data_IF_167206041819
#
_entry.id   IF_167206041819
#
_cell.length_a   1.000
_cell.length_b   1.000
_cell.length_c   1.000
_cell.angle_alpha   90.00
_cell.angle_beta   90.00
_cell.angle_gamma   90.00
#
_symmetry.space_group_name_H-M   'P 1'
#
loop_
_entity.id
_entity.type
_entity.pdbx_description
1 polymer ?
#
# COMPACT_ATOMS: atom_id res chain seq x y z
N UNK A 1 14.09 -7.40 -20.19
CA UNK A 1 13.25 -6.67 -19.37
C UNK A 1 11.69 -6.69 -19.95
N UNK A 2 11.60 -6.66 -18.12
CA UNK A 2 10.46 -7.06 -17.84
C UNK A 2 9.97 -6.58 -16.25
N UNK A 3 10.40 -5.56 -16.14
CA UNK A 3 10.55 -4.69 -14.53
C UNK A 3 9.53 -4.18 -14.57
N UNK A 4 9.26 -3.37 -15.61
CA UNK A 4 8.34 -2.37 -16.04
C UNK A 4 6.82 -2.49 -16.51
N UNK A 5 6.64 -3.99 -16.80
CA UNK A 5 5.12 -3.72 -17.42
C UNK A 5 4.77 -4.24 -15.64
N UNK A 6 3.03 -4.33 -16.44
CA UNK A 6 1.99 -4.66 -15.12
C UNK A 6 2.21 -6.16 -14.81
N UNK A 7 1.77 -6.99 -13.48
CA UNK A 7 2.13 -7.95 -13.10
C UNK A 7 1.51 -9.02 -14.59
N UNK A 8 0.20 -8.64 -15.09
CA UNK A 8 -0.43 -9.49 -16.13
C UNK A 8 0.14 -9.63 -17.22
N UNK A 9 0.84 -8.88 -17.59
CA UNK A 9 1.76 -8.32 -19.02
C UNK A 9 2.89 -9.32 -18.72
N UNK A 10 3.68 -9.01 -17.68
CA UNK A 10 4.71 -9.93 -17.04
C UNK A 10 5.19 -11.20 -16.89
N UNK A 11 3.38 -11.47 -16.29
CA UNK A 11 3.47 -13.04 -16.54
C UNK A 11 2.66 -13.50 -17.97
N UNK A 12 2.32 -12.52 -18.48
CA UNK A 12 2.30 -13.23 -20.15
C UNK A 12 3.19 -13.47 -21.11
N UNK A 13 4.22 -12.29 -20.94
CA UNK A 13 5.61 -12.34 -21.76
C UNK A 13 6.73 -13.41 -20.84
N UNK A 14 6.23 -13.58 -20.22
CA UNK A 14 7.10 -14.90 -19.15
C UNK A 14 6.70 -16.28 -20.11
N UNK A 15 5.71 -16.35 -20.58
CA UNK A 15 4.86 -17.28 -21.26
C UNK A 15 5.66 -17.65 -22.66
N UNK A 16 6.34 -16.25 -23.53
CA UNK A 16 7.17 -16.79 -25.18
C UNK A 16 8.67 -17.25 -24.82
N UNK A 17 9.18 -17.56 -23.68
CA UNK A 17 10.46 -18.08 -23.57
C UNK A 17 10.31 -19.11 -22.16
N UNK A 18 10.88 -20.47 -22.54
CA UNK A 18 10.61 -21.64 -21.21
C UNK A 18 11.91 -20.73 -19.94
N UNK A 19 12.78 -20.03 -20.92
CA UNK A 19 13.83 -19.79 -20.07
C UNK A 19 13.12 -18.36 -19.24
N UNK A 20 12.18 -17.90 -19.59
CA UNK A 20 11.52 -16.48 -19.12
C UNK A 20 10.32 -17.07 -17.69
N UNK A 21 9.80 -17.96 -17.42
CA UNK A 21 8.81 -18.26 -16.92
C UNK A 21 8.64 -18.25 -15.71
N UNK A 22 9.95 -18.01 -14.98
CA UNK A 22 9.89 -17.86 -13.38
C UNK A 22 10.43 -16.23 -13.28
N UNK A 23 10.78 -15.91 -14.12
CA UNK A 23 11.77 -14.58 -14.28
C UNK A 23 10.47 -13.15 -13.48
N UNK A 24 9.50 -13.46 -13.37
CA UNK A 24 8.22 -12.29 -12.97
C UNK A 24 8.02 -13.03 -11.52
N UNK A 25 8.55 -14.09 -10.83
CA UNK A 25 8.02 -14.38 -9.91
C UNK A 25 9.25 -14.39 -8.73
N UNK A 26 10.47 -13.82 -9.05
CA UNK A 26 11.46 -13.16 -7.94
C UNK A 26 11.47 -11.84 -8.96
N UNK A 27 11.19 -10.92 -9.41
CA UNK A 27 11.17 -9.63 -9.77
C UNK A 27 10.53 -8.51 -8.50
N UNK A 28 11.57 -7.62 -8.63
CA UNK A 28 11.65 -6.56 -7.14
C UNK A 28 10.46 -5.47 -7.15
N UNK A 29 9.11 -5.57 -8.82
CA UNK A 29 8.24 -4.70 -8.80
C UNK A 29 6.81 -5.27 -8.87
N UNK A 30 5.44 -5.30 -8.38
CA UNK A 30 4.31 -5.85 -8.02
C UNK A 30 4.27 -3.94 -8.72
N UNK A 31 3.26 -4.41 -9.45
CA UNK A 31 1.89 -3.17 -10.47
C UNK A 31 1.16 -4.33 -10.71
N UNK A 32 -0.07 -3.54 -9.78
CA UNK A 32 -1.56 -4.52 -10.47
C UNK A 32 -2.58 -2.66 -10.46
N UNK A 33 -2.81 -2.74 -11.73
CA UNK A 33 -4.18 -1.80 -11.71
C UNK A 33 -5.39 -2.72 -11.79
N UNK A 34 -6.50 -2.17 -11.30
CA UNK A 34 -7.68 -2.68 -11.89
C UNK A 34 -8.14 -3.04 -13.20
N UNK A 35 -7.51 -1.70 -13.67
CA UNK A 35 -7.76 -1.47 -15.76
C UNK A 35 -7.46 -2.43 -16.24
N UNK A 36 -5.96 -2.94 -16.01
CA UNK A 36 -5.33 -4.38 -16.49
C UNK A 36 -6.51 -5.27 -16.60
N UNK A 37 -7.68 -5.65 -15.45
CA UNK A 37 -8.47 -6.38 -15.73
C UNK A 37 -9.90 -6.18 -16.37
N UNK A 38 -10.39 -5.25 -17.14
CA UNK A 38 -11.42 -4.92 -17.27
C UNK A 38 -12.84 -4.57 -16.57
N UNK A 39 -12.12 -4.42 -15.42
CA UNK A 39 -13.16 -4.03 -13.79
C UNK A 39 -13.66 -5.49 -13.45
N UNK A 40 -12.80 -6.68 -14.34
CA UNK A 40 -13.25 -7.64 -13.64
C UNK A 40 -13.13 -7.70 -12.07
N UNK A 41 -13.14 -8.07 -10.85
CA UNK A 41 -13.08 -8.06 -9.90
C UNK A 41 -12.94 -9.34 -9.46
N UNK A 42 -13.55 -10.61 -9.95
CA UNK A 42 -13.12 -11.99 -10.14
C UNK A 42 -11.81 -12.40 -10.15
N UNK A 43 -11.49 -11.81 -11.54
CA UNK A 43 -10.65 -12.39 -12.24
C UNK A 43 -9.01 -11.48 -11.60
N UNK A 44 -9.78 -10.18 -11.09
CA UNK A 44 -8.25 -9.46 -10.39
C UNK A 44 -7.87 -10.14 -9.38
N UNK A 45 -9.09 -10.50 -8.36
CA UNK A 45 -8.88 -11.16 -6.68
C UNK A 45 -8.00 -12.81 -7.32
N UNK A 46 -8.80 -13.36 -7.74
CA UNK A 46 -7.86 -14.91 -8.65
C UNK A 46 -6.04 -14.60 -9.04
N UNK A 47 -6.07 -13.54 -9.58
CA UNK A 47 -4.85 -13.06 -10.31
C UNK A 47 -4.04 -12.64 -9.28
N UNK A 48 -4.59 -12.10 -8.38
CA UNK A 48 -3.48 -11.24 -7.02
C UNK A 48 -3.34 -12.58 -6.15
N UNK A 49 -4.03 -13.45 -5.90
CA UNK A 49 -4.11 -14.53 -4.80
C UNK A 49 -3.14 -15.62 -5.75
N UNK A 50 -3.08 -15.90 -7.18
CA UNK A 50 -2.33 -16.77 -7.47
C UNK A 50 -0.91 -15.93 -7.71
N UNK A 51 -0.85 -14.88 -7.95
CA UNK A 51 0.43 -14.09 -8.04
C UNK A 51 1.48 -14.27 -6.92
N UNK A 52 0.51 -14.12 -5.51
CA UNK A 52 1.46 -14.26 -4.20
C UNK A 52 1.57 -15.55 -3.53
N UNK A 53 0.72 -16.44 -4.23
CA UNK A 53 0.80 -17.66 -3.75
C UNK A 53 2.34 -18.12 -4.31
N UNK A 54 2.79 -17.99 -5.65
CA UNK A 54 4.02 -18.15 -6.61
C UNK A 54 4.93 -17.29 -6.62
N UNK A 55 4.64 -16.43 -5.61
CA UNK A 55 6.08 -15.44 -5.40
C UNK A 55 7.36 -15.92 -4.93
N UNK A 56 8.39 -15.56 -5.39
CA UNK A 56 9.14 -16.10 -4.78
C UNK A 56 9.75 -15.37 -3.59
N UNK A 57 9.30 -16.16 -1.93
CA UNK A 57 9.34 -15.28 -0.80
C UNK A 57 10.72 -15.10 -0.82
N UNK A 58 11.41 -15.35 -0.98
CA UNK A 58 13.33 -14.74 -0.70
C UNK A 58 13.33 -13.75 -1.26
N UNK A 59 13.08 -13.48 -2.68
CA UNK A 59 13.05 -12.58 -3.33
C UNK A 59 12.72 -10.76 -2.77
N UNK A 60 13.53 -10.29 -2.73
CA UNK A 60 13.64 -9.06 -2.39
C UNK A 60 12.50 -8.32 -3.50
N UNK A 61 11.39 -7.15 -2.61
CA UNK A 61 10.37 -6.40 -2.96
C UNK A 61 10.89 -5.03 -2.62
N UNK A 62 10.94 -4.24 -3.52
CA UNK A 62 11.52 -2.68 -3.90
C UNK A 62 10.30 -2.06 -4.03
N UNK A 63 9.10 -2.43 -4.69
CA UNK A 63 8.11 -1.73 -4.49
C UNK A 63 6.75 -2.14 -4.90
N UNK A 64 6.09 -2.24 -4.49
CA UNK A 64 4.52 -2.64 -4.95
C UNK A 64 3.32 -1.59 -4.68
N UNK A 65 2.49 -1.38 -6.08
CA UNK A 65 1.26 -0.79 -6.36
C UNK A 65 0.15 -1.52 -6.31
N UNK A 66 -0.68 -1.30 -5.53
CA UNK A 66 -1.72 -1.74 -5.74
C UNK A 66 -2.98 -0.99 -6.27
N UNK A 67 -3.82 -0.64 -7.26
CA UNK A 67 -4.31 0.01 -7.28
C UNK A 67 -6.12 -1.04 -7.53
N UNK A 68 -7.14 -0.30 -6.51
CA UNK A 68 -7.95 -1.30 -6.59
C UNK A 68 -9.22 0.00 -6.51
N UNK A 69 -9.83 0.11 -7.12
CA UNK A 69 -11.21 1.54 -7.26
C UNK A 69 -12.07 0.31 -7.52
N UNK A 70 -12.49 -0.40 -6.82
CA UNK A 70 -14.16 -1.25 -6.66
C UNK A 70 -14.44 -1.30 -5.55
N UNK A 71 -15.60 -1.86 -5.16
CA UNK A 71 -16.21 -1.84 -4.26
C UNK A 71 -16.02 -2.39 -3.35
N UNK A 72 -16.06 -2.02 -2.04
CA UNK A 72 -15.26 -1.67 -0.96
C UNK A 72 -15.06 -3.27 -0.17
N UNK A 73 -13.69 -4.02 -0.37
CA UNK A 73 -13.39 -5.59 0.02
C UNK A 73 -12.79 -5.33 0.95
N UNK A 74 -13.11 -6.17 1.62
CA UNK A 74 -11.94 -6.94 3.15
C UNK A 74 -10.74 -7.39 2.59
N UNK A 75 -10.45 -7.69 1.32
CA UNK A 75 -9.59 -8.18 0.61
C UNK A 75 -8.19 -7.23 0.61
N UNK A 76 -8.63 -6.25 0.97
CA UNK A 76 -7.18 -5.01 1.07
C UNK A 76 -6.07 -5.08 2.14
N UNK A 77 -7.00 -5.57 3.12
CA UNK A 77 -6.08 -5.81 4.34
C UNK A 77 -5.35 -7.21 4.19
N UNK A 78 -5.93 -8.34 3.68
CA UNK A 78 -5.30 -9.52 3.19
C UNK A 78 -3.57 -9.16 2.35
N UNK A 79 -4.07 -8.49 0.83
CA UNK A 79 -2.96 -7.90 -0.01
C UNK A 79 -2.00 -6.70 1.65
N UNK A 80 -2.62 -5.94 1.69
CA UNK A 80 -1.06 -5.30 2.55
C UNK A 80 -0.61 -5.88 3.08
N UNK A 81 -1.17 -6.72 4.00
CA UNK A 81 -0.68 -7.53 4.98
C UNK A 81 0.54 -8.75 4.24
N UNK A 82 0.07 -9.46 3.11
CA UNK A 82 0.93 -10.11 2.35
C UNK A 82 2.32 -9.98 1.75
N UNK A 83 1.98 -8.02 0.96
CA UNK A 83 3.23 -7.62 0.54
C UNK A 83 3.87 -7.21 1.44
N UNK A 84 3.83 -6.59 2.46
CA UNK A 84 4.66 -6.28 3.32
C UNK A 84 5.89 -7.61 4.43
N UNK A 85 4.61 -8.88 4.82
CA UNK A 85 5.31 -10.30 4.93
C UNK A 85 6.38 -10.44 4.17
N UNK A 86 6.27 -10.13 2.92
CA UNK A 86 7.25 -10.22 1.73
C UNK A 86 8.55 -9.21 1.08
N UNK A 87 8.70 -8.83 2.30
CA UNK A 87 9.42 -7.37 2.41
C UNK A 87 9.72 -6.29 1.58
N UNK A 88 8.63 -6.20 1.64
CA UNK A 88 8.40 -4.53 0.42
C UNK A 88 9.30 -3.33 1.59
N UNK A 89 9.48 -2.30 0.42
CA UNK A 89 10.55 -0.98 0.84
C UNK A 89 9.07 -0.34 0.72
N UNK A 90 8.83 0.16 -1.00
CA UNK A 90 7.78 0.91 -1.47
C UNK A 90 6.50 0.71 -1.52
N UNK A 91 5.49 0.83 -1.13
CA UNK A 91 4.30 0.08 -1.10
C UNK A 91 2.94 1.51 -0.89
N UNK A 92 2.61 1.36 -2.40
CA UNK A 92 1.39 2.30 -2.71
C UNK A 92 -0.04 1.33 -2.52
N UNK A 93 -1.18 1.92 -1.75
CA UNK A 93 -2.25 1.32 -2.24
C UNK A 93 -2.91 2.30 -2.65
N UNK A 94 -4.41 2.08 -3.11
CA UNK A 94 -5.46 3.02 -3.75
C UNK A 94 -6.39 1.83 -3.78
N UNK A 95 -7.23 2.15 -2.96
CA UNK A 95 -8.88 1.58 -3.52
C UNK A 95 -9.80 1.89 -2.11
N UNK A 96 -10.98 1.12 -2.47
CA UNK A 96 -12.03 1.36 -1.11
C UNK A 96 -12.27 0.37 -0.41
N UNK A 97 -11.57 0.25 0.63
CA UNK A 97 -11.52 -0.78 1.85
C UNK A 97 -11.36 -0.18 2.79
N UNK A 98 -11.68 -0.94 4.16
CA UNK A 98 -11.12 -0.21 5.71
C UNK A 98 -10.20 -1.19 5.96
N UNK A 99 -9.06 -0.48 6.55
CA UNK A 99 -7.81 -0.97 6.90
C UNK A 99 -7.73 -1.19 8.84
N UNK A 100 -7.21 -1.47 9.22
CA UNK A 100 -7.48 -2.36 10.89
C UNK A 100 -5.94 -2.57 11.56
N UNK A 101 -5.43 -2.47 12.50
CA UNK A 101 -4.52 -3.17 13.01
C UNK A 101 -3.43 -4.34 12.24
N UNK A 102 -4.93 -5.37 11.81
CA UNK A 102 -4.22 -6.59 11.20
C UNK A 102 -3.67 -6.61 9.69
N UNK A 103 -3.87 -5.08 8.88
CA UNK A 103 -3.10 -4.88 8.06
C UNK A 103 -2.03 -4.84 8.04
N UNK A 104 -1.17 -4.50 9.19
CA UNK A 104 0.34 -3.87 9.00
C UNK A 104 1.17 -4.86 9.59
N UNK A 105 1.61 -5.79 9.25
CA UNK A 105 2.18 -6.53 9.84
C UNK A 105 3.89 -5.96 10.66
N UNK A 106 4.13 -6.27 11.26
CA UNK A 106 5.63 -6.02 12.20
C UNK A 106 6.67 -5.94 10.59
N UNK A 107 7.45 -4.80 10.32
CA UNK A 107 8.61 -4.48 9.42
C UNK A 107 9.75 -4.75 9.62
N UNK A 108 11.06 -4.79 9.04
CA UNK A 108 12.45 -4.44 9.03
C UNK A 108 12.63 -3.73 7.99
N UNK A 109 11.97 -4.03 6.82
CA UNK A 109 12.09 -3.50 5.20
C UNK A 109 11.16 -1.97 4.87
N UNK A 110 10.15 -2.10 5.30
CA UNK A 110 8.90 -1.02 4.67
C UNK A 110 9.65 0.43 5.27
N UNK A 111 10.18 1.39 4.07
CA UNK A 111 10.42 2.30 4.30
C UNK A 111 9.45 3.96 3.74
N UNK A 112 8.60 3.31 3.13
CA UNK A 112 7.31 4.35 2.57
C UNK A 112 6.37 3.23 2.61
N UNK A 113 5.02 3.88 2.82
CA UNK A 113 3.96 3.69 2.32
C UNK A 113 2.57 4.82 2.11
N UNK A 114 1.87 4.67 1.25
CA UNK A 114 1.24 5.73 0.62
C UNK A 114 -0.15 5.22 0.56
N UNK A 115 -1.35 5.43 1.60
CA UNK A 115 -2.29 5.16 1.62
C UNK A 115 -3.54 5.85 0.50
N UNK A 116 -4.21 5.63 -0.16
CA UNK A 116 -5.60 6.43 -0.81
C UNK A 116 -6.27 6.11 -1.10
N UNK A 117 -7.88 6.87 -0.72
CA UNK A 117 -9.12 6.29 -0.70
C UNK A 117 -9.50 5.42 0.05
N UNK A 118 -8.67 5.26 1.35
CA UNK A 118 -9.08 3.81 2.06
C UNK A 118 -9.90 4.75 3.57
N UNK A 119 -10.54 3.96 4.09
CA UNK A 119 -11.14 4.31 5.61
C UNK A 119 -10.07 3.19 6.77
N UNK A 120 -9.52 4.10 7.42
CA UNK A 120 -8.44 3.90 8.43
C UNK A 120 -8.88 3.61 9.78
N UNK A 121 -9.23 2.71 9.81
CA UNK A 121 -10.01 2.39 11.44
C UNK A 121 -8.64 2.17 12.81
N UNK A 122 -9.50 2.08 13.62
CA UNK A 122 -8.65 1.73 14.82
C UNK A 122 -7.53 0.97 14.87
N UNK A 123 -6.38 1.81 15.68
CA UNK A 123 -5.16 0.69 16.11
C UNK A 123 -4.34 0.68 14.60
N UNK A 124 -4.73 1.22 13.76
CA UNK A 124 -4.21 0.89 12.21
C UNK A 124 -2.50 1.31 12.49
N UNK A 125 -2.64 2.36 13.28
CA UNK A 125 -1.26 3.19 13.20
C UNK A 125 -0.27 2.51 14.28
N UNK A 126 -0.69 2.12 15.26
CA UNK A 126 0.18 1.02 16.05
C UNK A 126 1.16 0.60 15.76
N UNK A 127 1.31 -0.56 14.28
CA UNK A 127 2.31 -0.74 14.13
C UNK A 127 3.12 -0.36 13.48
N UNK A 128 2.52 0.97 12.50
CA UNK A 128 3.28 2.15 12.30
C UNK A 128 4.37 2.86 12.92
N UNK A 129 3.65 2.78 14.21
CA UNK A 129 4.26 3.57 15.23
C UNK A 129 5.85 2.99 15.78
N UNK A 130 5.25 1.24 15.88
CA UNK A 130 5.95 0.72 16.91
C UNK A 130 6.69 -0.46 16.17
N UNK A 131 6.48 -0.76 15.09
CA UNK A 131 6.67 -2.48 14.21
C UNK A 131 7.53 -2.05 13.05
N UNK A 132 7.28 -1.11 12.54
CA UNK A 132 7.92 -0.68 11.05
C UNK A 132 9.05 0.71 11.50
N UNK A 133 10.09 -0.51 11.92
CA UNK A 133 11.44 0.62 12.47
C UNK A 133 12.05 1.35 11.40
N UNK A 134 12.17 1.07 9.98
CA UNK A 134 12.80 1.82 9.36
C UNK A 134 11.57 2.63 8.29
N UNK A 135 10.37 2.94 8.74
CA UNK A 135 9.19 3.59 8.09
C UNK A 135 9.89 5.18 7.73
N UNK A 136 10.06 5.58 6.88
CA UNK A 136 10.55 6.85 6.53
C UNK A 136 9.71 7.90 6.27
N UNK A 137 8.37 7.16 5.84
CA UNK A 137 7.54 8.46 4.82
C UNK A 137 6.21 7.42 5.09
N UNK A 138 5.36 8.23 5.60
CA UNK A 138 3.91 8.15 5.33
C UNK A 138 3.10 8.98 4.53
N UNK A 139 2.31 8.90 3.43
CA UNK A 139 1.70 9.36 3.23
C UNK A 139 -0.28 8.52 2.86
N UNK A 140 -0.89 9.93 3.41
CA UNK A 140 -2.28 9.45 3.63
C UNK A 140 -2.95 10.53 2.16
N UNK A 141 -3.64 9.96 1.33
CA UNK A 141 -4.43 10.77 -0.05
C UNK A 141 -5.84 10.43 0.04
N UNK A 142 -6.96 11.31 0.09
CA UNK A 142 -7.73 10.65 0.25
C UNK A 142 -8.70 10.13 1.08
N UNK A 143 -8.44 9.84 2.47
CA UNK A 143 -8.17 8.76 3.45
C UNK A 143 -9.63 9.34 4.28
N UNK A 144 -9.92 8.35 4.52
CA UNK A 144 -11.04 8.59 5.85
C UNK A 144 -10.49 8.24 7.69
N UNK A 145 -10.04 8.56 8.00
CA UNK A 145 -9.30 8.70 9.42
C UNK A 145 -10.26 8.31 10.79
N UNK A 146 -10.70 7.21 11.08
CA UNK A 146 -11.60 6.70 11.90
C UNK A 146 -11.02 6.27 13.66
N UNK A 147 -11.48 7.44 14.52
CA UNK A 147 -11.00 7.00 15.77
C UNK A 147 -9.60 6.81 15.92
N UNK A 148 -8.31 7.40 14.58
CA UNK A 148 -7.10 7.17 14.98
C UNK A 148 -6.46 9.06 15.60
N UNK A 149 -6.04 8.23 17.09
CA UNK A 149 -6.07 8.91 17.85
C UNK A 149 -3.99 9.82 17.99
N UNK A 150 -3.28 8.98 17.67
CA UNK A 150 -1.50 9.63 17.20
C UNK A 150 -0.83 8.73 16.39
N UNK A 151 0.16 9.69 15.61
CA UNK A 151 1.29 9.54 15.25
C UNK A 151 2.72 9.77 15.65
N UNK A 152 3.17 8.18 16.18
CA UNK A 152 4.14 8.55 17.17
C UNK A 152 5.43 7.63 16.65
N UNK A 153 5.29 7.74 15.61
CA UNK A 153 6.66 6.58 14.85
C UNK A 153 8.12 7.47 14.88
N UNK A 154 8.70 7.32 15.79
CA UNK A 154 10.37 7.30 15.88
C UNK A 154 11.44 7.12 14.03
N UNK A 155 11.05 6.70 13.66
CA UNK A 155 12.00 6.61 12.16
C UNK A 155 11.04 7.13 11.44
N UNK A 156 10.15 7.99 11.45
CA UNK A 156 9.28 8.79 10.49
C UNK A 156 9.87 10.01 10.10
N UNK A 157 10.14 10.40 8.59
CA UNK A 157 10.74 11.59 8.17
C UNK A 157 10.10 12.73 7.53
N UNK A 158 9.03 12.01 6.71
CA UNK A 158 7.75 12.43 6.13
C UNK A 158 6.67 12.22 6.53
N UNK A 159 5.63 13.47 6.34
CA UNK A 159 4.16 12.87 6.62
C UNK A 159 3.47 13.96 5.69
N UNK A 160 2.61 12.83 4.65
CA UNK A 160 1.88 13.92 3.98
C UNK A 160 0.22 13.59 4.37
N UNK A 161 -0.61 14.14 4.67
CA UNK A 161 -1.72 14.45 4.50
C UNK A 161 -2.66 15.06 3.89
N UNK A 162 -3.05 14.49 2.61
CA UNK A 162 -3.62 15.52 1.28
C UNK A 162 -5.34 15.02 1.33
N UNK A 163 -5.88 15.92 1.38
CA UNK A 163 -7.68 15.43 1.05
C UNK A 163 -7.92 14.51 2.00
N UNK A 164 -7.59 14.54 3.56
CA UNK A 164 -7.98 13.18 3.95
C UNK A 164 -9.26 14.15 4.90
N UNK A 165 -10.21 12.95 5.77
CA UNK A 165 -11.28 13.49 6.84
C UNK A 165 -11.10 12.44 8.01
N UNK A 166 -10.83 13.77 8.65
CA UNK A 166 -10.39 13.02 10.13
C UNK A 166 -11.31 12.66 11.01
N UNK A 167 -11.78 12.06 11.24
CA UNK A 167 -12.65 12.19 12.64
C UNK A 167 -12.36 12.25 14.15
N UNK A 168 -12.35 13.57 14.17
CA UNK A 168 -11.35 13.81 15.79
C UNK A 168 -10.84 14.10 15.79
N UNK A 169 -9.71 14.30 16.87
CA UNK A 169 -8.33 14.73 16.51
C UNK A 169 -7.11 14.07 16.86
N UNK A 170 -6.32 14.19 15.89
CA UNK A 170 -5.31 13.57 15.71
C UNK A 170 -3.83 14.04 16.39
N UNK A 171 -2.94 13.33 17.04
CA UNK A 171 -2.12 14.12 17.33
C UNK A 171 -0.63 13.36 16.67
N UNK A 172 0.45 14.56 16.67
CA UNK A 172 1.26 14.00 15.69
C UNK A 172 2.83 14.08 16.43
N UNK A 173 3.07 13.17 17.21
CA UNK A 173 4.49 13.24 18.21
C UNK A 173 5.66 12.35 17.87
N UNK A 174 5.90 12.05 16.34
CA UNK A 174 6.99 11.81 15.16
C UNK A 174 8.44 12.58 15.84
N UNK A 175 8.98 12.23 16.61
CA UNK A 175 10.37 12.81 16.88
C UNK A 175 11.45 13.58 15.58
N UNK A 176 11.32 12.36 15.05
CA UNK A 176 12.16 12.45 13.54
C UNK A 176 11.38 13.68 12.64
N UNK A 177 10.56 13.70 12.50
CA UNK A 177 9.55 14.35 11.63
C UNK A 177 10.53 15.21 10.94
N UNK A 178 11.19 15.17 9.88
CA UNK A 178 11.50 16.82 9.07
C UNK A 178 10.80 17.69 8.29
N UNK A 179 9.37 16.98 7.69
CA UNK A 179 8.79 17.29 7.11
C UNK A 179 7.42 16.50 6.92
N UNK A 180 6.54 17.87 7.69
CA UNK A 180 5.02 17.88 7.54
C UNK A 180 4.34 18.37 6.50
N UNK A 181 3.29 17.82 6.04
CA UNK A 181 2.35 18.43 4.70
C UNK A 181 0.91 18.53 4.99
N UNK A 182 0.23 19.31 5.37
CA UNK A 182 -1.27 19.05 5.48
C UNK A 182 -1.40 19.98 4.20
N UNK A 183 -2.90 19.24 3.56
CA UNK A 183 -3.26 19.75 2.48
C UNK A 183 -5.10 19.87 2.36
N UNK A 184 -5.22 20.65 2.30
CA UNK A 184 -6.89 20.53 1.68
C UNK A 184 -7.73 20.86 0.91
N UNK A 185 -7.98 20.01 -0.10
CA UNK A 185 -9.07 20.86 -1.25
C UNK A 185 -10.05 21.04 -1.44
N UNK A 186 -10.70 21.69 0.00
CA UNK A 186 -11.98 22.30 -0.09
C UNK A 186 -11.87 23.90 -0.11
N UNK A 187 -10.93 24.44 -0.65
CA UNK A 187 -10.42 25.69 -0.71
C UNK A 187 -11.03 26.89 -1.98
N UNK A 188 -11.64 26.02 -2.85
CA UNK A 188 -12.16 26.39 -4.49
C UNK A 188 -13.66 25.98 -4.13
N UNK A 189 -14.72 26.73 -3.64
CA UNK A 189 -15.78 26.61 -3.91
C UNK A 189 -16.49 27.82 -2.85
N UNK A 190 -16.24 29.35 -3.64
CA UNK A 190 -16.94 30.55 -3.02
C UNK A 190 -16.85 31.41 -4.04
N UNK A 191 -17.70 31.54 -4.99
CA UNK A 191 -17.82 32.63 -5.82
C UNK A 191 -19.56 32.64 -5.80
#
# INVERSE_FOLDING_TARGET
MMYFLPMPEAVRTSLLSTSWRYLWASTPYIRIDHHDFMDDNEKMEKFRDRLLLLRDSTAFLDEARIIDHTVASTTCTVWIRHVIMHKVRNHHVSGLGHLDSSAIPPSNHLKTIRLQFLILGYGLFRPLNYDCRVLQLLQLEDCVLVDLKEISSRSLKVLHIINCLITGSLLICASNLTHLSIVDMHSHSRA
#
